data_IF_452212146082
#
_entry.id   IF_452212146082
#
_cell.length_a   1.000
_cell.length_b   1.000
_cell.length_c   1.000
_cell.angle_alpha   90.00
_cell.angle_beta   90.00
_cell.angle_gamma   90.00
#
_symmetry.space_group_name_H-M   'P 1'
#
loop_
_entity.id
_entity.type
_entity.pdbx_description
1 polymer ?
#
# COMPACT_ATOMS: atom_id res chain seq x y z
N UNK A 1 24.88 19.27 -61.84
CA UNK A 1 25.43 18.18 -61.48
C UNK A 1 26.78 17.59 -60.34
N UNK A 2 25.98 17.25 -59.30
CA UNK A 2 25.30 16.71 -59.09
C UNK A 2 24.88 16.95 -57.62
N UNK A 3 23.86 16.85 -57.18
CA UNK A 3 22.71 17.02 -56.24
C UNK A 3 22.31 16.32 -55.49
N UNK A 4 23.25 15.38 -54.70
CA UNK A 4 23.07 13.80 -54.62
C UNK A 4 23.18 13.33 -53.09
N UNK A 5 23.72 14.44 -51.79
CA UNK A 5 24.20 13.11 -50.72
C UNK A 5 23.93 14.23 -49.25
N UNK A 6 23.06 14.29 -49.23
CA UNK A 6 22.59 15.04 -47.61
C UNK A 6 21.01 14.48 -47.18
N UNK A 7 21.03 12.76 -47.54
CA UNK A 7 19.53 12.07 -47.21
C UNK A 7 19.72 10.94 -46.09
N UNK A 8 21.50 10.17 -45.33
CA UNK A 8 21.67 9.24 -44.76
C UNK A 8 22.17 9.47 -43.73
N UNK A 9 22.09 10.38 -42.60
CA UNK A 9 22.16 10.02 -41.33
C UNK A 9 21.57 11.22 -39.77
N UNK A 10 20.68 10.77 -39.88
CA UNK A 10 20.37 10.57 -38.00
C UNK A 10 19.03 9.96 -38.17
N UNK A 11 18.74 8.61 -37.03
CA UNK A 11 17.68 8.21 -37.07
C UNK A 11 17.71 8.23 -35.29
N UNK A 12 17.04 8.86 -34.68
CA UNK A 12 17.00 8.94 -33.08
C UNK A 12 16.71 7.82 -32.64
N UNK A 13 17.04 6.91 -32.41
CA UNK A 13 15.81 5.74 -31.83
C UNK A 13 16.17 5.34 -30.73
N UNK A 14 17.59 5.35 -30.21
CA UNK A 14 17.62 5.00 -28.67
C UNK A 14 18.08 6.22 -27.88
N UNK A 15 17.30 6.46 -27.20
CA UNK A 15 17.79 7.54 -25.71
C UNK A 15 17.66 6.60 -24.52
N UNK A 16 18.91 6.30 -24.39
CA UNK A 16 19.43 5.95 -22.82
C UNK A 16 18.59 6.09 -21.91
N UNK A 17 17.78 5.08 -20.89
CA UNK A 17 17.26 5.34 -19.70
C UNK A 17 17.92 5.92 -19.03
N UNK A 18 17.46 7.06 -18.51
CA UNK A 18 18.00 7.64 -17.39
C UNK A 18 17.83 6.90 -16.41
N UNK A 19 19.52 6.86 -15.75
CA UNK A 19 19.81 5.91 -14.37
C UNK A 19 19.27 6.29 -13.23
N UNK A 20 18.86 7.19 -13.28
CA UNK A 20 17.74 7.93 -12.48
C UNK A 20 16.47 6.94 -11.93
N UNK A 21 16.27 7.13 -13.00
CA UNK A 21 14.23 6.76 -13.41
C UNK A 21 14.53 5.02 -12.51
N UNK A 22 15.79 4.26 -13.73
CA UNK A 22 15.74 2.87 -13.50
C UNK A 22 16.10 2.68 -12.20
N UNK A 23 16.66 3.33 -11.36
CA UNK A 23 17.08 3.12 -9.59
C UNK A 23 15.56 3.68 -8.93
N UNK A 24 15.07 4.66 -9.53
CA UNK A 24 13.70 4.71 -8.79
C UNK A 24 12.66 3.15 -9.30
N UNK A 25 12.43 2.89 -10.27
CA UNK A 25 12.08 1.76 -10.80
C UNK A 25 12.39 0.48 -9.58
N UNK A 26 14.46 0.31 -9.53
CA UNK A 26 14.36 -0.91 -8.98
C UNK A 26 14.12 -0.95 -7.54
N UNK A 27 13.89 0.33 -6.64
CA UNK A 27 13.40 1.03 -5.70
C UNK A 27 12.01 0.60 -5.43
N UNK A 28 11.37 0.84 -6.15
CA UNK A 28 9.68 0.42 -6.55
C UNK A 28 9.57 -1.06 -5.86
N UNK A 29 10.21 -1.58 -7.13
CA UNK A 29 10.02 -3.04 -7.11
C UNK A 29 10.62 -3.80 -5.82
N UNK A 30 11.77 -3.22 -5.64
CA UNK A 30 12.24 -4.34 -4.32
C UNK A 30 11.11 -3.93 -3.01
N UNK A 31 10.76 -2.58 -2.63
CA UNK A 31 9.98 -2.47 -1.96
C UNK A 31 8.56 -3.47 -2.33
N UNK A 32 7.44 -2.94 -3.50
CA UNK A 32 6.77 -4.02 -3.98
C UNK A 32 7.11 -5.66 -3.24
N UNK A 33 8.20 -6.17 -3.81
CA UNK A 33 8.59 -7.65 -3.72
C UNK A 33 8.31 -7.76 -2.53
N UNK A 34 9.26 -7.07 -1.15
CA UNK A 34 8.64 -7.53 -0.05
C UNK A 34 8.16 -7.54 0.65
N UNK A 35 7.10 -6.39 0.25
CA UNK A 35 5.58 -6.12 0.77
C UNK A 35 4.75 -7.72 0.37
N UNK A 36 4.84 -7.93 -1.05
CA UNK A 36 4.13 -9.18 -1.60
C UNK A 36 4.90 -10.67 -0.40
N UNK A 37 6.20 -10.54 -0.58
CA UNK A 37 6.85 -11.62 0.07
C UNK A 37 6.23 -11.64 1.52
N UNK A 38 6.33 -10.96 2.65
CA UNK A 38 5.68 -11.16 3.43
C UNK A 38 4.38 -11.74 3.55
N UNK A 39 3.00 -10.75 2.63
CA UNK A 39 2.00 -11.34 2.67
C UNK A 39 2.06 -12.63 2.28
N UNK A 40 2.85 -13.43 1.14
CA UNK A 40 2.60 -14.06 0.99
C UNK A 40 3.32 -15.71 1.99
N UNK A 41 3.95 -15.19 2.51
CA UNK A 41 4.62 -15.42 4.11
C UNK A 41 3.84 -16.01 4.81
N UNK A 42 3.11 -15.20 5.39
CA UNK A 42 1.87 -14.60 6.17
C UNK A 42 0.71 -15.83 5.93
N UNK A 43 0.23 -15.59 4.43
CA UNK A 43 -0.70 -16.32 3.70
C UNK A 43 -0.24 -18.13 3.83
N UNK A 44 0.78 -18.63 3.65
CA UNK A 44 1.13 -19.99 3.81
C UNK A 44 1.17 -20.27 5.18
N UNK A 45 1.84 -19.75 6.46
CA UNK A 45 1.58 -19.59 7.67
C UNK A 45 0.33 -19.91 7.99
N UNK A 46 -0.86 -19.10 7.86
CA UNK A 46 -1.92 -19.10 8.30
C UNK A 46 -3.01 -20.25 7.73
N UNK A 47 -2.45 -20.58 5.91
CA UNK A 47 -3.33 -22.02 5.27
C UNK A 47 -3.19 -23.62 6.68
N UNK A 48 -1.52 -23.27 7.32
CA UNK A 48 -1.25 -24.33 7.60
C UNK A 48 -1.88 -24.53 9.36
N UNK A 49 -2.23 -23.37 9.91
CA UNK A 49 -3.06 -23.71 10.79
C UNK A 49 -4.52 -23.61 10.93
N UNK A 50 -4.96 -23.18 9.84
CA UNK A 50 -6.25 -23.73 9.41
C UNK A 50 -6.50 -25.22 8.92
N UNK A 51 -5.76 -25.67 8.32
CA UNK A 51 -6.07 -27.11 7.65
C UNK A 51 -5.93 -28.19 9.16
N UNK A 52 -5.04 -27.73 10.23
CA UNK A 52 -5.01 -28.27 11.36
C UNK A 52 -6.05 -27.91 12.28
N UNK A 53 -6.98 -26.62 12.38
CA UNK A 53 -8.34 -26.42 12.99
C UNK A 53 -9.11 -26.93 11.91
N UNK A 54 -9.12 -27.63 11.17
CA UNK A 54 -10.17 -27.65 10.32
C UNK A 54 -10.50 -29.30 10.38
N UNK A 55 -9.57 -30.34 10.76
CA UNK A 55 -9.15 -31.14 11.01
C UNK A 55 -9.54 -31.76 12.46
N UNK A 56 -9.04 -30.77 13.43
CA UNK A 56 -9.81 -30.68 14.69
C UNK A 56 -11.54 -30.98 15.32
N UNK A 57 -12.27 -29.45 14.01
CA UNK A 57 -13.34 -29.33 14.04
C UNK A 57 -14.19 -30.55 13.11
N UNK A 58 -13.73 -31.33 12.42
CA UNK A 58 -13.89 -32.41 11.78
C UNK A 58 -14.20 -31.91 10.38
N UNK A 59 -14.55 -30.98 10.07
CA UNK A 59 -14.49 -30.12 8.64
C UNK A 59 -14.26 -30.87 7.21
N UNK A 60 -14.85 -31.34 6.71
CA UNK A 60 -14.70 -32.41 5.29
C UNK A 60 -13.72 -31.31 4.63
N UNK A 61 -12.58 -31.86 4.14
CA UNK A 61 -11.61 -31.47 3.29
C UNK A 61 -11.40 -30.65 1.84
N UNK A 62 -12.81 -30.40 1.41
CA UNK A 62 -13.79 -30.11 0.71
C UNK A 62 -13.87 -28.47 0.66
N UNK A 63 -14.16 -28.05 2.45
CA UNK A 63 -14.33 -27.00 2.75
C UNK A 63 -13.28 -26.05 3.61
N UNK A 64 -12.31 -26.76 3.50
CA UNK A 64 -10.86 -26.35 4.22
C UNK A 64 -10.30 -25.52 3.87
N UNK A 65 -11.33 -24.13 2.94
CA UNK A 65 -10.56 -23.23 2.06
C UNK A 65 -10.46 -22.14 3.10
N UNK A 66 -9.17 -21.39 3.30
CA UNK A 66 -9.05 -20.55 4.09
C UNK A 66 -9.47 -18.77 3.08
N UNK A 67 -9.82 -18.50 2.05
CA UNK A 67 -10.23 -17.61 1.05
C UNK A 67 -11.31 -17.68 1.32
N UNK A 68 -12.20 -18.55 1.50
CA UNK A 68 -13.64 -18.42 1.19
C UNK A 68 -14.31 -18.44 3.33
N UNK A 69 -13.34 -18.76 4.33
CA UNK A 69 -13.39 -18.34 5.37
C UNK A 69 -13.64 -17.10 5.89
N UNK A 70 -12.13 -16.52 4.95
CA UNK A 70 -12.03 -14.89 4.68
C UNK A 70 -13.29 -14.17 4.63
N UNK A 71 -13.59 -14.44 3.51
CA UNK A 71 -14.95 -13.85 2.98
C UNK A 71 -15.88 -14.14 3.68
N UNK A 72 -16.16 -15.18 3.96
CA UNK A 72 -16.97 -15.79 4.88
C UNK A 72 -17.46 -14.35 6.43
N UNK A 73 -16.19 -14.30 7.03
CA UNK A 73 -15.72 -13.77 8.06
C UNK A 73 -15.85 -12.03 7.99
N UNK A 74 -15.46 -11.52 6.63
CA UNK A 74 -15.79 -10.00 6.38
C UNK A 74 -17.40 -9.72 6.22
N UNK A 75 -18.24 -10.68 5.78
CA UNK A 75 -19.76 -10.66 5.54
C UNK A 75 -20.26 -10.49 6.73
N UNK A 76 -19.21 -11.11 8.18
CA UNK A 76 -20.21 -11.03 9.64
C UNK A 76 -19.66 -9.69 10.50
N UNK A 77 -19.10 -8.55 9.46
CA UNK A 77 -18.19 -7.63 10.39
C UNK A 77 -19.29 -6.93 11.17
N UNK A 78 -19.17 -6.27 12.58
CA UNK A 78 -20.11 -5.77 13.14
C UNK A 78 -19.74 -3.99 12.59
N UNK A 79 -20.48 -3.63 12.06
CA UNK A 79 -20.17 -1.91 12.05
C UNK A 79 -20.28 -1.30 12.90
N UNK A 80 -20.34 -1.85 14.75
CA UNK A 80 -20.31 -0.81 15.53
C UNK A 80 -18.52 -0.70 15.71
N UNK A 81 -17.75 -1.58 15.58
CA UNK A 81 -16.49 -1.57 15.37
C UNK A 81 -15.59 -1.20 14.47
N UNK A 82 -16.49 -0.98 13.25
CA UNK A 82 -15.76 -0.28 12.39
C UNK A 82 -16.31 0.97 12.91
N UNK A 83 -17.05 1.59 13.36
CA UNK A 83 -17.33 2.63 13.67
C UNK A 83 -16.03 3.28 14.99
N UNK A 84 -15.99 2.74 15.84
CA UNK A 84 -14.71 2.95 16.82
C UNK A 84 -13.70 2.89 15.96
N UNK A 85 -13.07 2.38 15.24
CA UNK A 85 -11.71 2.42 14.38
C UNK A 85 -11.68 3.84 14.26
N UNK A 86 -13.05 3.70 13.27
CA UNK A 86 -12.96 5.56 12.16
C UNK A 86 -12.65 6.51 13.41
N UNK A 87 -13.47 6.55 14.89
CA UNK A 87 -13.53 7.66 15.65
C UNK A 87 -11.95 8.00 16.12
N UNK A 88 -11.60 6.54 16.88
CA UNK A 88 -9.95 6.29 17.46
C UNK A 88 -8.69 7.20 15.81
N UNK A 89 -9.39 6.26 14.65
CA UNK A 89 -8.54 7.39 13.46
C UNK A 89 -8.73 8.76 13.27
N UNK A 90 -9.77 8.90 13.45
CA UNK A 90 -10.43 10.69 13.18
C UNK A 90 -9.41 11.56 14.99
N UNK A 91 -9.84 10.90 16.11
CA UNK A 91 -9.01 11.05 16.97
C UNK A 91 -7.23 11.10 16.59
N UNK A 92 -6.87 10.32 16.07
CA UNK A 92 -5.47 10.19 16.08
C UNK A 92 -5.07 11.27 15.02
N UNK A 93 -5.38 11.59 14.09
CA UNK A 93 -5.09 12.71 12.88
C UNK A 93 -5.34 14.10 13.95
N UNK A 94 -6.36 14.28 14.62
CA UNK A 94 -6.73 15.58 15.54
C UNK A 94 -5.58 15.60 16.51
N UNK A 95 -5.30 14.89 17.26
CA UNK A 95 -4.15 15.09 18.01
C UNK A 95 -2.59 15.67 17.05
N UNK A 96 -2.50 14.75 15.94
CA UNK A 96 -1.20 15.09 15.06
C UNK A 96 -1.85 16.28 15.05
N UNK A 97 -2.67 17.13 14.51
CA UNK A 97 -3.12 18.21 13.42
C UNK A 97 -2.94 19.53 14.77
N UNK A 98 -3.16 19.37 16.12
CA UNK A 98 -2.69 20.11 17.65
C UNK A 98 -1.65 20.21 17.61
N UNK A 99 -0.74 19.14 17.35
CA UNK A 99 0.68 19.33 17.71
C UNK A 99 1.45 20.04 16.88
N UNK A 100 0.84 19.78 15.42
CA UNK A 100 1.45 20.62 14.11
C UNK A 100 1.19 21.95 14.58
N UNK A 101 0.33 22.21 15.30
CA UNK A 101 -0.45 23.46 15.36
C UNK A 101 0.46 24.42 16.15
N UNK A 102 0.82 23.62 17.74
CA UNK A 102 1.92 23.87 18.36
C UNK A 102 3.24 24.15 18.03
N UNK A 103 3.67 23.14 17.37
CA UNK A 103 5.13 23.88 17.08
C UNK A 103 5.19 24.71 15.90
N UNK A 104 4.19 25.17 15.34
CA UNK A 104 3.83 26.68 14.38
C UNK A 104 3.60 27.51 14.68
N UNK A 105 3.13 27.65 15.96
CA UNK A 105 3.09 29.02 17.09
C UNK A 105 4.11 29.73 17.02
N UNK A 106 5.29 28.96 17.31
CA UNK A 106 6.24 29.95 17.75
C UNK A 106 7.34 30.69 16.31
N UNK A 107 6.63 29.93 14.93
CA UNK A 107 7.23 30.70 14.15
C UNK A 107 6.60 32.03 13.56
N UNK A 108 5.36 32.52 14.44
CA UNK A 108 4.17 33.86 14.02
C UNK A 108 3.56 33.18 12.88
N UNK A 109 3.24 31.79 12.74
CA UNK A 109 2.30 31.58 11.78
C UNK A 109 0.78 31.08 12.51
N UNK A 110 -0.68 31.08 12.03
CA UNK A 110 -1.45 30.86 13.02
C UNK A 110 -2.16 29.75 12.03
N UNK A 111 -1.94 28.65 12.24
CA UNK A 111 -2.91 28.08 11.29
C UNK A 111 -4.15 27.47 11.91
N UNK A 112 -5.59 27.62 10.75
CA UNK A 112 -6.77 26.88 12.00
C UNK A 112 -6.84 25.03 12.10
N UNK A 113 -7.09 24.84 12.58
CA UNK A 113 -7.08 22.92 13.29
C UNK A 113 -7.61 22.48 12.02
N UNK A 114 -8.71 23.19 11.16
CA UNK A 114 -9.37 22.15 10.03
C UNK A 114 -8.60 21.84 8.44
N UNK A 115 -7.28 23.11 8.10
CA UNK A 115 -6.19 22.87 7.26
C UNK A 115 -5.20 21.86 7.88
N UNK A 116 -5.07 21.69 9.39
CA UNK A 116 -4.20 21.21 9.81
C UNK A 116 -4.38 19.99 10.01
N UNK A 117 -5.28 19.61 9.98
CA UNK A 117 -6.18 18.06 10.21
C UNK A 117 -6.48 17.46 8.80
N UNK A 118 -6.38 18.11 7.91
CA UNK A 118 -6.53 17.40 6.25
C UNK A 118 -5.58 17.83 5.20
N UNK A 119 -4.48 18.32 6.33
CA UNK A 119 -2.96 18.58 5.55
C UNK A 119 -2.15 16.78 6.07
#
# INVERSE_FOLDING_TARGET
>A
MHDTCRIFKKIPFFRPMNKQWLIHLLKFLLFLGIGLGILYWVYVDQQRTFEAQCAAEGIPATECDLLEKLWADFGQVKLFWIGMVILTYLLSNLSRAMRWRMLIEPLGKRIRLRNAFMA
#
